data_IF_646175694434
#
_entry.id   IF_646175694434
#
_cell.length_a   1.000
_cell.length_b   1.000
_cell.length_c   1.000
_cell.angle_alpha   90.00
_cell.angle_beta   90.00
_cell.angle_gamma   90.00
#
_symmetry.space_group_name_H-M   'P 1'
#
loop_
_entity.id
_entity.type
_entity.pdbx_description
1 polymer ?
#
# COMPACT_ATOMS: atom_id res chain seq x y z
N UNK A 1 4.68 0.25 -14.01
CA UNK A 1 5.68 -0.21 -13.19
C UNK A 1 6.35 0.46 -12.16
N UNK A 2 5.96 0.64 -11.03
CA UNK A 2 6.44 1.23 -9.58
C UNK A 2 7.67 0.39 -8.98
N UNK A 3 8.60 0.79 -9.02
CA UNK A 3 9.63 0.51 -7.92
C UNK A 3 9.16 0.49 -6.34
N UNK A 4 8.81 -0.30 -5.35
CA UNK A 4 8.21 -0.73 -4.12
C UNK A 4 9.48 -1.18 -3.29
N UNK A 5 9.34 0.17 -2.24
CA UNK A 5 10.73 -0.63 -0.81
C UNK A 5 10.05 0.20 -0.64
N UNK A 6 10.33 -0.96 0.97
CA UNK A 6 10.41 -0.56 2.78
C UNK A 6 11.64 0.23 3.28
N UNK A 7 11.73 1.41 3.76
CA UNK A 7 13.36 1.53 3.84
C UNK A 7 13.97 0.94 4.90
N UNK A 8 14.50 0.41 5.55
CA UNK A 8 15.55 -0.15 6.79
C UNK A 8 15.83 1.04 7.76
N UNK A 9 15.29 0.98 9.49
CA UNK A 9 14.46 0.08 9.78
C UNK A 9 12.88 0.57 9.96
N UNK A 10 12.33 -0.56 9.05
CA UNK A 10 10.71 -0.83 9.19
C UNK A 10 10.01 -1.61 9.65
N UNK A 11 9.19 -1.79 10.81
CA UNK A 11 8.70 -2.77 11.32
C UNK A 11 7.75 -3.35 10.31
N UNK A 12 7.36 -3.32 9.46
CA UNK A 12 6.52 -3.65 8.82
C UNK A 12 7.14 -4.52 6.99
N UNK A 13 8.53 -4.28 7.09
CA UNK A 13 9.41 -4.96 6.12
C UNK A 13 9.26 -6.18 5.51
N UNK A 14 8.62 -7.19 6.41
CA UNK A 14 7.91 -8.71 5.88
C UNK A 14 6.85 -8.84 5.51
N UNK A 15 6.11 -7.32 5.23
CA UNK A 15 4.65 -7.24 4.69
C UNK A 15 4.93 -6.94 2.89
N UNK A 16 6.00 -6.51 2.61
CA UNK A 16 6.34 -5.86 1.16
C UNK A 16 5.74 -6.94 0.32
N UNK A 17 6.25 -7.93 0.29
CA UNK A 17 6.63 -9.24 -0.70
C UNK A 17 5.32 -9.73 -1.05
N UNK A 18 4.47 -9.86 0.19
CA UNK A 18 2.90 -10.52 0.22
C UNK A 18 2.67 -9.31 -0.10
N UNK A 19 2.21 -8.12 -0.02
CA UNK A 19 1.62 -7.19 -0.27
C UNK A 19 1.45 -6.78 -1.89
N UNK A 20 2.74 -7.06 -2.46
CA UNK A 20 3.24 -6.57 -3.93
C UNK A 20 2.75 -7.72 -4.56
N UNK A 21 2.97 -8.87 -4.06
CA UNK A 21 2.34 -10.07 -5.51
C UNK A 21 0.77 -9.91 -5.26
N UNK A 22 0.36 -9.79 -4.16
CA UNK A 22 -1.18 -10.13 -4.04
C UNK A 22 -1.71 -8.75 -4.92
N UNK A 23 -1.22 -7.35 -4.78
CA UNK A 23 -1.49 -6.12 -5.28
C UNK A 23 -1.33 -6.35 -6.96
N UNK A 24 -0.10 -6.95 -7.32
CA UNK A 24 0.33 -6.70 -8.36
C UNK A 24 -0.62 -7.75 -9.30
N UNK A 25 -0.89 -9.29 -8.57
CA UNK A 25 -1.58 -9.80 -9.27
C UNK A 25 -3.26 -9.11 -9.78
N UNK A 26 -3.77 -8.66 -8.23
CA UNK A 26 -5.45 -7.80 -8.90
C UNK A 26 -5.07 -6.72 -10.09
N UNK A 27 -3.63 -5.57 -9.84
CA UNK A 27 -3.32 -4.98 -11.15
C UNK A 27 -3.30 -5.54 -12.34
N UNK A 28 -3.15 -7.10 -12.19
CA UNK A 28 -2.91 -7.31 -13.58
C UNK A 28 -1.25 -6.85 -14.13
N UNK A 29 -0.17 -6.96 -13.20
CA UNK A 29 1.12 -6.35 -13.80
C UNK A 29 1.82 -7.21 -14.02
N UNK A 30 2.53 -7.12 -15.04
CA UNK A 30 3.65 -7.40 -16.07
C UNK A 30 4.83 -8.04 -15.21
N UNK A 31 5.48 -7.53 -14.41
CA UNK A 31 6.35 -7.45 -13.25
C UNK A 31 6.72 -7.14 -12.74
N UNK A 32 7.19 -7.62 -11.34
CA UNK A 32 7.79 -6.92 -9.80
C UNK A 32 9.01 -7.19 -9.84
N UNK A 33 9.60 -5.51 -9.59
CA UNK A 33 10.69 -5.28 -9.63
C UNK A 33 11.34 -4.67 -8.21
N UNK A 34 11.54 -5.11 -6.96
CA UNK A 34 12.65 -4.74 -5.66
C UNK A 34 13.27 -3.77 -6.16
N UNK A 35 13.19 -2.64 -5.43
CA UNK A 35 14.01 -1.39 -5.62
C UNK A 35 15.59 -1.73 -5.28
N UNK A 36 16.47 -2.55 -4.41
CA UNK A 36 17.67 -2.74 -4.48
C UNK A 36 17.95 -4.25 -4.23
N UNK A 37 18.39 -5.08 -5.45
CA UNK A 37 18.73 -6.22 -5.59
C UNK A 37 20.12 -6.16 -5.17
N UNK A 38 21.11 -5.12 -4.69
CA UNK A 38 22.56 -4.56 -5.22
C UNK A 38 23.32 -5.56 -3.90
N UNK A 39 24.07 -6.36 -3.93
CA UNK A 39 25.45 -6.00 -2.24
C UNK A 39 25.68 -5.17 -2.05
N UNK A 40 25.32 -4.21 -1.13
CA UNK A 40 26.24 -3.18 -0.60
C UNK A 40 27.65 -3.78 -0.25
N UNK A 41 28.37 -3.25 -1.12
CA UNK A 41 29.77 -3.27 -1.51
C UNK A 41 30.60 -4.33 -0.21
N UNK A 42 30.36 -4.40 0.64
CA UNK A 42 31.12 -5.71 1.52
C UNK A 42 31.40 -6.88 1.77
N UNK A 43 31.82 -7.73 1.40
CA UNK A 43 31.69 -9.12 0.77
C UNK A 43 31.64 -10.08 2.38
N UNK A 44 31.72 -9.04 3.41
CA UNK A 44 31.05 -9.94 4.74
C UNK A 44 29.65 -10.15 4.72
N UNK A 45 29.25 -11.66 5.39
CA UNK A 45 28.28 -12.00 5.30
C UNK A 45 27.46 -11.76 6.27
N UNK A 46 28.02 -11.48 7.80
CA UNK A 46 27.87 -11.04 8.86
C UNK A 46 27.25 -10.04 9.04
N UNK A 47 27.46 -9.01 8.29
CA UNK A 47 27.57 -7.60 8.24
C UNK A 47 25.69 -6.66 8.52
N UNK A 48 24.98 -7.78 8.61
CA UNK A 48 23.61 -7.11 8.89
C UNK A 48 23.51 -5.87 7.07
N UNK A 49 22.03 -5.87 7.40
CA UNK A 49 21.49 -4.61 6.49
C UNK A 49 22.43 -3.50 6.33
N UNK A 50 23.42 -3.14 5.07
CA UNK A 50 24.02 -1.86 5.07
C UNK A 50 22.90 -0.87 4.23
N UNK A 51 22.33 -0.72 3.74
CA UNK A 51 21.46 0.42 2.66
C UNK A 51 20.05 0.92 3.51
N UNK A 52 19.37 1.31 3.14
CA UNK A 52 18.11 1.60 3.20
C UNK A 52 17.00 0.38 2.62
N UNK A 53 17.67 0.10 1.56
CA UNK A 53 16.67 -1.26 0.70
C UNK A 53 17.03 -2.25 0.78
N UNK A 54 18.15 -2.45 1.51
CA UNK A 54 19.12 -3.93 1.07
C UNK A 54 17.68 -5.09 1.08
N UNK A 55 18.13 -5.48 0.03
CA UNK A 55 16.79 -6.86 -0.18
C UNK A 55 17.39 -8.31 0.73
N UNK A 56 18.72 -8.06 -0.21
CA UNK A 56 19.50 -9.40 -0.27
C UNK A 56 19.81 -9.91 1.46
N UNK A 57 19.92 -9.11 2.23
CA UNK A 57 20.24 -8.90 3.73
C UNK A 57 19.32 -9.01 4.78
N UNK A 58 18.49 -8.71 4.54
CA UNK A 58 16.77 -8.65 4.83
C UNK A 58 16.09 -10.30 5.52
N UNK A 59 16.51 -10.84 6.10
CA UNK A 59 15.29 -11.92 6.29
C UNK A 59 14.07 -11.95 6.65
N UNK A 60 13.73 -11.15 7.22
CA UNK A 60 12.04 -10.63 7.57
C UNK A 60 11.55 -10.46 6.05
N UNK A 61 12.32 -9.88 4.73
CA UNK A 61 11.87 -9.44 3.67
C UNK A 61 12.01 -11.07 2.80
N UNK A 62 13.00 -11.41 2.49
CA UNK A 62 13.09 -12.36 2.08
C UNK A 62 12.64 -13.97 1.84
N UNK A 63 12.03 -14.15 3.77
CA UNK A 63 11.41 -15.50 3.67
C UNK A 63 10.33 -15.19 3.63
N UNK A 64 9.51 -14.30 2.35
CA UNK A 64 8.05 -13.96 2.01
C UNK A 64 8.39 -14.04 0.73
N UNK A 65 10.05 -13.88 -0.12
CA UNK A 65 10.44 -14.12 -1.63
C UNK A 65 9.58 -15.08 -2.16
N UNK A 66 8.99 -16.02 -1.54
CA UNK A 66 9.30 -17.62 -2.50
C UNK A 66 7.07 -17.51 -2.78
N UNK A 67 6.98 -17.06 -1.71
CA UNK A 67 5.51 -16.84 -1.54
C UNK A 67 4.97 -15.38 -2.84
N UNK A 68 5.56 -14.61 -2.69
CA UNK A 68 5.36 -13.70 -3.97
C UNK A 68 5.79 -13.94 -5.10
N UNK A 69 6.65 -14.74 -5.38
CA UNK A 69 7.42 -15.33 -6.72
C UNK A 69 6.31 -15.98 -7.21
N UNK A 70 5.68 -17.41 -6.58
CA UNK A 70 4.85 -18.40 -7.07
C UNK A 70 3.47 -17.64 -6.78
N UNK A 71 2.98 -17.13 -5.68
CA UNK A 71 1.92 -15.94 -6.17
C UNK A 71 1.67 -15.34 -7.52
N UNK A 72 2.60 -14.67 -7.57
CA UNK A 72 2.47 -13.55 -8.59
C UNK A 72 2.58 -14.54 -9.88
N UNK A 73 3.89 -15.66 -10.16
CA UNK A 73 3.97 -16.03 -11.59
C UNK A 73 2.81 -17.07 -11.85
N UNK A 74 2.25 -17.45 -10.76
CA UNK A 74 1.14 -18.50 -11.72
C UNK A 74 0.18 -17.55 -11.51
N UNK A 75 -0.30 -16.56 -11.27
CA UNK A 75 -1.50 -15.83 -11.18
C UNK A 75 -2.73 -15.98 -10.17
N UNK A 76 -2.01 -16.43 -9.43
CA UNK A 76 -3.18 -16.84 -8.36
C UNK A 76 -4.19 -15.69 -7.67
N UNK A 77 -3.48 -14.98 -7.52
CA UNK A 77 -4.84 -13.70 -7.99
C UNK A 77 -5.22 -12.93 -8.60
N UNK A 78 -6.58 -13.26 -8.74
CA UNK A 78 -7.32 -13.02 -9.84
C UNK A 78 -7.14 -11.63 -10.21
N UNK A 79 -7.27 -10.88 -11.33
CA UNK A 79 -7.10 -9.65 -12.09
C UNK A 79 -8.25 -9.11 -11.41
N UNK A 80 -8.70 -7.51 -11.04
CA UNK A 80 -9.65 -6.98 -10.56
C UNK A 80 -11.30 -7.03 -11.66
N UNK A 81 -11.69 -7.09 -12.41
CA UNK A 81 -13.14 -6.89 -13.11
C UNK A 81 -13.05 -5.61 -14.03
N UNK A 82 -12.81 -4.32 -13.46
CA UNK A 82 -12.85 -3.19 -13.88
C UNK A 82 -11.51 -2.84 -14.06
N UNK A 83 -11.45 -1.73 -14.85
CA UNK A 83 -10.18 -0.96 -15.06
C UNK A 83 -10.58 0.47 -14.82
N UNK A 84 -9.48 1.27 -14.24
CA UNK A 84 -9.76 3.04 -14.54
C UNK A 84 -8.34 3.20 -15.39
N UNK A 85 -8.66 4.04 -16.37
CA UNK A 85 -7.22 4.53 -17.00
C UNK A 85 -7.67 6.00 -16.71
N UNK A 86 -6.46 7.17 -16.23
CA UNK A 86 -5.85 7.96 -16.65
C UNK A 86 -5.74 8.86 -17.02
N UNK A 87 -6.48 9.05 -18.47
CA UNK A 87 -5.99 10.07 -19.22
C UNK A 87 -5.34 11.31 -19.24
N UNK A 88 -4.16 11.66 -19.44
CA UNK A 88 -3.80 13.25 -18.86
C UNK A 88 -3.80 13.91 -19.91
N UNK A 89 -4.15 15.45 -20.17
CA UNK A 89 -3.76 16.48 -20.72
C UNK A 89 -2.86 16.57 -22.03
N UNK A 90 -2.79 16.91 -22.87
CA UNK A 90 -1.62 17.70 -23.94
C UNK A 90 -1.76 19.42 -23.92
N UNK A 91 -0.40 19.60 -23.87
CA UNK A 91 0.36 19.01 -22.97
C UNK A 91 0.76 18.35 -21.50
N UNK A 92 1.63 17.66 -21.09
CA UNK A 92 1.66 16.47 -19.86
C UNK A 92 1.27 17.44 -18.58
N UNK A 93 2.26 18.48 -19.09
CA UNK A 93 2.49 19.44 -17.75
C UNK A 93 1.62 20.13 -17.55
N UNK A 94 0.74 20.56 -18.77
CA UNK A 94 0.05 21.78 -18.83
C UNK A 94 -1.59 21.84 -17.41
N UNK A 95 -1.85 20.78 -17.03
CA UNK A 95 -2.83 21.00 -15.86
C UNK A 95 -2.21 20.41 -14.39
N UNK A 96 -1.35 19.40 -14.21
CA UNK A 96 -0.66 19.46 -12.73
C UNK A 96 0.68 18.47 -13.35
N UNK A 97 1.28 18.83 -11.83
CA UNK A 97 2.72 18.26 -11.51
C UNK A 97 2.48 16.92 -11.36
N UNK A 98 1.20 16.40 -11.02
CA UNK A 98 1.50 14.50 -10.42
C UNK A 98 0.03 14.34 -10.41
N UNK A 99 -0.01 12.89 -10.98
CA UNK A 99 -1.02 12.28 -11.56
C UNK A 99 -1.91 12.01 -10.17
N UNK A 100 -1.39 11.65 -9.45
CA UNK A 100 -2.40 11.23 -7.63
C UNK A 100 -3.26 12.42 -7.81
N UNK A 101 -2.66 14.07 -7.74
CA UNK A 101 -3.76 15.31 -8.02
C UNK A 101 -4.94 15.28 -9.13
N UNK A 102 -4.65 14.53 -10.32
CA UNK A 102 -5.30 14.71 -11.25
C UNK A 102 -6.53 13.24 -10.70
N UNK A 103 -6.17 12.44 -10.65
CA UNK A 103 -6.91 11.13 -9.99
C UNK A 103 -7.74 11.97 -9.06
N UNK A 104 -7.82 12.62 -7.75
CA UNK A 104 -8.52 13.09 -6.68
C UNK A 104 -9.99 14.10 -7.11
N UNK A 105 -8.76 14.64 -8.41
CA UNK A 105 -9.63 15.98 -8.78
C UNK A 105 -10.87 15.43 -10.06
N UNK A 106 -11.04 14.47 -10.19
CA UNK A 106 -11.43 13.80 -10.69
C UNK A 106 -12.70 13.03 -10.24
N UNK A 107 -12.25 12.17 -9.32
CA UNK A 107 -13.17 11.65 -8.48
C UNK A 107 -13.63 12.04 -6.84
N UNK A 108 -14.15 13.57 -7.08
CA UNK A 108 -14.22 14.20 -6.20
C UNK A 108 -15.31 13.44 -5.06
N UNK A 109 -14.87 12.78 -3.78
CA UNK A 109 -15.42 12.26 -2.96
C UNK A 109 -15.96 11.03 -2.95
N UNK A 110 -15.28 10.65 -4.06
CA UNK A 110 -15.26 8.86 -4.61
C UNK A 110 -13.89 8.27 -4.17
N UNK A 111 -14.26 6.79 -4.04
CA UNK A 111 -13.34 5.94 -3.57
C UNK A 111 -12.15 5.31 -5.17
N UNK A 112 -10.83 6.07 -5.10
CA UNK A 112 -10.18 5.93 -6.50
C UNK A 112 -10.75 4.21 -6.83
N UNK A 113 -10.76 3.10 -6.08
CA UNK A 113 -10.87 1.95 -6.01
C UNK A 113 -10.17 1.30 -5.83
N UNK A 114 -8.62 1.36 -5.32
CA UNK A 114 -7.37 0.91 -5.01
C UNK A 114 -7.55 -1.25 -5.25
N UNK A 115 -8.81 -1.54 -4.74
CA UNK A 115 -8.68 -2.85 -4.27
C UNK A 115 -9.91 -3.78 -4.95
N UNK A 116 -10.65 -2.82 -5.67
CA UNK A 116 -11.88 -2.86 -6.80
C UNK A 116 -11.44 -2.88 -8.14
N UNK A 117 -10.51 -1.96 -8.47
CA UNK A 117 -10.28 -1.67 -9.90
C UNK A 117 -8.87 -1.81 -10.44
N UNK A 118 -8.20 -2.34 -11.64
CA UNK A 118 -6.79 -2.30 -12.08
C UNK A 118 -6.70 -0.42 -12.42
N UNK A 119 -5.77 0.51 -12.08
CA UNK A 119 -5.69 1.61 -12.00
C UNK A 119 -4.48 1.48 -13.24
N UNK A 120 -4.42 2.59 -13.96
CA UNK A 120 -3.15 2.80 -14.82
C UNK A 120 -3.72 3.89 -15.71
N UNK A 121 -1.97 5.09 -15.86
CA UNK A 121 -1.59 6.04 -16.31
C UNK A 121 -1.73 6.31 -17.95
N UNK A 122 -2.66 6.14 -18.71
CA UNK A 122 -2.09 6.54 -20.08
C UNK A 122 -0.97 7.02 -20.53
N UNK A 123 -0.37 6.06 -21.01
CA UNK A 123 1.10 6.86 -21.99
C UNK A 123 0.54 7.65 -23.42
N UNK A 124 -0.98 7.39 -24.04
CA UNK A 124 -1.76 7.94 -24.61
C UNK A 124 -2.15 9.25 -24.46
N UNK A 125 -1.74 10.60 -23.87
CA UNK A 125 -2.14 11.91 -23.42
C UNK A 125 -3.80 11.99 -24.62
N UNK A 126 -4.58 12.79 -24.10
CA UNK A 126 -5.68 13.29 -24.96
C UNK A 126 -5.37 14.20 -25.61
N UNK A 127 -6.02 14.88 -26.71
CA UNK A 127 -6.12 15.95 -27.75
C UNK A 127 -5.65 17.26 -27.16
N UNK A 128 -4.89 18.31 -27.93
CA UNK A 128 -4.32 19.19 -27.47
C UNK A 128 -5.80 19.95 -27.37
N UNK A 129 -5.81 20.45 -26.07
CA UNK A 129 -6.31 21.12 -25.09
C UNK A 129 -7.21 20.27 -24.66
N UNK A 130 -8.00 18.96 -24.80
CA UNK A 130 -8.47 18.23 -24.04
C UNK A 130 -7.99 18.36 -22.77
N UNK A 131 -9.01 18.48 -21.51
CA UNK A 131 -8.53 18.07 -20.54
C UNK A 131 -8.27 16.65 -19.85
N UNK A 132 -7.74 16.52 -18.58
CA UNK A 132 -7.57 15.21 -18.24
C UNK A 132 -8.82 14.39 -18.15
N UNK A 133 -9.03 12.89 -18.12
CA UNK A 133 -10.36 12.19 -17.59
C UNK A 133 -10.05 10.85 -17.53
N UNK A 134 -10.82 10.37 -16.78
CA UNK A 134 -10.76 8.60 -16.22
C UNK A 134 -11.86 8.18 -17.53
N UNK A 135 -11.06 7.22 -17.82
CA UNK A 135 -12.24 5.73 -18.79
C UNK A 135 -11.89 4.80 -17.76
N UNK A 136 -13.50 4.35 -17.44
CA UNK A 136 -13.96 3.17 -17.00
C UNK A 136 -14.21 2.15 -17.99
N UNK A 137 -13.77 0.82 -17.60
CA UNK A 137 -13.69 0.11 -18.26
C UNK A 137 -14.03 -1.36 -17.26
N UNK A 138 -15.26 -2.29 -17.79
CA UNK A 138 -16.22 -3.18 -16.41
C UNK A 138 -16.63 -2.14 -15.09
N UNK A 139 -16.91 -3.02 -14.73
CA UNK A 139 -17.82 -3.19 -13.24
C UNK A 139 -17.07 -3.14 -12.26
N UNK A 140 -16.85 -2.72 -10.97
CA UNK A 140 -16.28 -2.61 -9.97
C UNK A 140 -16.90 -3.47 -9.14
N UNK A 141 -16.18 -4.92 -8.69
CA UNK A 141 -16.97 -5.69 -7.76
C UNK A 141 -15.65 -6.27 -6.51
N UNK A 142 -16.09 -7.03 -5.15
CA UNK A 142 -15.29 -7.24 -4.50
C UNK A 142 -14.04 -8.32 -5.17
N UNK A 143 -12.83 -8.59 -4.46
CA UNK A 143 -12.03 -9.09 -5.38
C UNK A 143 -11.27 -9.88 -4.51
N UNK A 144 -10.67 -10.94 -4.61
CA UNK A 144 -9.61 -11.47 -3.74
C UNK A 144 -9.10 -10.59 -2.59
N UNK A 145 -8.85 -9.13 -2.80
CA UNK A 145 -7.67 -8.29 -1.76
C UNK A 145 -8.93 -7.76 -0.90
N UNK A 146 -8.72 -7.38 0.25
CA UNK A 146 -9.75 -6.46 0.89
C UNK A 146 -9.14 -6.08 2.41
N UNK A 147 -9.13 -4.54 2.97
CA UNK A 147 -8.99 -4.38 4.21
C UNK A 147 -10.09 -4.80 5.09
N UNK A 148 -9.60 -5.78 5.99
CA UNK A 148 -10.23 -6.10 7.41
C UNK A 148 -10.23 -4.97 8.62
N UNK A 149 -10.92 -4.62 9.49
CA UNK A 149 -10.74 -4.26 10.55
C UNK A 149 -10.40 -4.55 11.53
N UNK A 150 -9.15 -5.10 12.09
CA UNK A 150 -8.91 -5.68 13.60
C UNK A 150 -8.47 -4.66 14.64
N UNK A 151 -8.53 -5.33 16.35
CA UNK A 151 -8.54 -4.69 17.27
C UNK A 151 -7.68 -3.59 17.92
N UNK A 152 -6.09 -4.16 16.57
CA UNK A 152 -5.31 -3.09 16.57
C UNK A 152 -4.88 -2.27 15.44
N UNK A 153 -5.60 -2.81 14.71
CA UNK A 153 -5.53 -1.74 13.26
C UNK A 153 -6.29 -2.76 11.90
N UNK A 154 -5.85 -2.02 10.99
CA UNK A 154 -6.62 -2.55 10.02
C UNK A 154 -5.33 -3.85 9.42
N UNK A 155 -5.92 -4.67 8.77
CA UNK A 155 -5.58 -5.88 8.08
C UNK A 155 -5.53 -5.94 6.49
N UNK A 156 -4.21 -6.01 5.87
CA UNK A 156 -4.73 -6.68 4.34
C UNK A 156 -4.84 -7.73 4.32
N UNK A 157 -5.53 -8.16 3.34
CA UNK A 157 -6.37 -9.66 3.15
C UNK A 157 -6.58 -10.12 1.61
N UNK A 158 -5.30 -10.87 1.50
CA UNK A 158 -5.52 -11.80 0.57
C UNK A 158 -5.74 -12.93 0.57
N UNK A 159 -7.30 -13.35 -0.65
CA UNK A 159 -7.87 -14.70 0.14
C UNK A 159 -8.17 -15.10 -1.82
N UNK A 160 -7.60 -16.04 -2.08
CA UNK A 160 -7.95 -16.82 -3.52
C UNK A 160 -7.79 -18.53 -3.13
N UNK A 161 -8.40 -19.28 -4.13
CA UNK A 161 -7.72 -20.59 -3.88
C UNK A 161 -6.86 -21.71 -3.64
N UNK A 162 -5.62 -20.92 -4.26
CA UNK A 162 -4.28 -20.80 -3.74
C UNK A 162 -3.10 -20.38 -3.47
N UNK A 163 -3.67 -18.83 -3.10
CA UNK A 163 -2.90 -17.87 -2.30
C UNK A 163 -3.63 -17.39 -1.34
N UNK A 164 -3.42 -17.24 -0.03
CA UNK A 164 -3.73 -16.27 0.87
C UNK A 164 -2.49 -15.41 1.87
N UNK A 165 -3.10 -14.57 2.01
CA UNK A 165 -2.18 -13.63 2.96
C UNK A 165 -2.81 -12.59 4.08
N UNK A 166 -2.37 -12.58 5.10
CA UNK A 166 -2.60 -11.13 6.15
C UNK A 166 -1.58 -10.68 6.82
N UNK A 167 -1.51 -9.40 6.32
CA UNK A 167 -0.58 -8.23 6.67
C UNK A 167 -1.77 -7.06 7.44
N UNK A 168 -0.13 -6.32 7.91
CA UNK A 168 -0.88 -5.30 9.07
C UNK A 168 -1.29 -5.90 10.66
N UNK A 169 -2.01 -5.34 11.43
CA UNK A 169 -2.28 -5.38 12.68
C UNK A 169 -3.23 -6.52 12.94
N UNK A 170 -1.92 -7.61 12.67
CA UNK A 170 -2.72 -9.07 13.16
C UNK A 170 -2.67 -9.53 14.69
N UNK A 171 -1.88 -8.73 15.57
CA UNK A 171 -1.75 -9.21 17.05
C UNK A 171 -3.68 -8.83 17.59
N UNK A 172 -3.70 -9.78 18.38
CA UNK A 172 -4.48 -10.02 18.78
C UNK A 172 -6.49 -10.26 17.69
N UNK A 173 -5.97 -10.56 16.62
CA UNK A 173 -6.62 -10.40 15.60
C UNK A 173 -7.10 -11.72 15.08
N UNK A 174 -8.29 -12.41 15.02
CA UNK A 174 -8.96 -13.69 14.24
C UNK A 174 -9.66 -13.13 13.17
N UNK A 175 -8.63 -13.88 11.76
CA UNK A 175 -8.95 -13.34 10.33
C UNK A 175 -8.69 -14.62 9.81
N UNK A 176 -9.68 -14.29 8.45
CA UNK A 176 -10.13 -16.03 7.90
C UNK A 176 -9.89 -15.04 6.41
N UNK A 177 -8.88 -15.75 5.73
CA UNK A 177 -8.63 -15.46 4.48
C UNK A 177 -8.37 -16.68 3.79
N UNK A 178 -10.00 -17.14 3.35
CA UNK A 178 -10.06 -18.37 2.00
C UNK A 178 -9.46 -19.63 3.72
N UNK A 179 -8.98 -20.59 3.27
CA UNK A 179 -8.49 -21.32 3.53
C UNK A 179 -7.35 -21.15 4.73
N UNK A 180 -6.90 -20.13 4.94
CA UNK A 180 -5.98 -19.41 5.87
C UNK A 180 -7.10 -18.70 7.06
N UNK A 181 -6.54 -19.38 8.14
CA UNK A 181 -7.26 -18.96 9.29
C UNK A 181 -5.76 -18.49 10.53
N UNK A 182 -5.99 -17.31 10.80
CA UNK A 182 -4.69 -16.82 11.53
C UNK A 182 -5.73 -16.23 13.03
N UNK A 183 -5.33 -16.82 14.39
CA UNK A 183 -5.11 -16.53 15.59
C UNK A 183 -4.28 -16.16 16.32
N UNK A 184 -3.99 -14.95 16.66
CA UNK A 184 -2.87 -14.54 17.12
C UNK A 184 -2.85 -13.88 18.39
N UNK A 185 -2.92 -13.96 19.45
CA UNK A 185 -2.83 -13.88 20.89
C UNK A 185 -2.31 -12.53 20.18
N UNK A 186 -2.55 -11.21 21.45
CA UNK A 186 -2.32 -10.00 21.69
C UNK A 186 -0.64 -9.52 21.39
N UNK A 187 0.16 -8.74 20.62
CA UNK A 187 1.19 -8.18 20.40
C UNK A 187 1.51 -7.24 19.82
N UNK A 188 2.42 -6.63 20.04
CA UNK A 188 2.50 -5.42 19.15
C UNK A 188 2.64 -4.06 20.10
N UNK A 189 3.03 -2.60 19.43
CA UNK A 189 3.66 -2.10 20.53
C UNK A 189 1.49 -0.78 20.01
N UNK A 190 0.79 -1.22 21.45
CA UNK A 190 -0.45 -0.07 21.35
C UNK A 190 0.12 1.03 21.30
N UNK A 191 -0.55 1.67 20.10
CA UNK A 191 -0.45 3.04 20.13
C UNK A 191 -1.88 3.36 20.55
N UNK A 192 -0.75 3.65 21.88
CA UNK A 192 -1.52 4.71 22.82
C UNK A 192 -2.35 5.78 22.38
N UNK A 193 -3.27 6.00 21.65
CA UNK A 193 -3.98 7.33 21.32
C UNK A 193 -4.51 7.94 23.19
N UNK A 194 -3.16 8.81 23.27
CA UNK A 194 -3.21 9.98 23.95
C UNK A 194 -4.60 10.87 24.30
N UNK A 195 -5.20 10.22 25.52
CA UNK A 195 -6.44 10.89 25.78
C UNK A 195 -6.55 12.71 25.21
N UNK A 196 -7.33 13.36 24.69
CA UNK A 196 -6.82 15.00 24.60
C UNK A 196 -6.80 15.22 25.99
N UNK A 197 -5.62 15.84 25.75
CA UNK A 197 -5.35 16.90 26.81
C UNK A 197 -6.73 17.70 27.20
N UNK A 198 -7.20 17.91 28.42
CA UNK A 198 -8.32 18.59 28.93
C UNK A 198 -6.93 19.85 28.97
N UNK A 199 -6.60 20.83 28.19
CA UNK A 199 -6.38 22.60 27.94
C UNK A 199 -7.75 22.83 28.79
N UNK A 200 -7.95 22.97 30.85
CA UNK A 200 -8.69 23.45 31.03
C UNK A 200 -7.63 25.42 31.02
N UNK A 201 -8.48 25.97 30.12
CA UNK A 201 -8.04 27.42 29.73
C UNK A 201 -8.58 28.17 31.75
N UNK A 202 -7.64 28.48 32.75
CA UNK A 202 -7.68 29.27 33.77
C UNK A 202 -7.72 30.53 33.47
N UNK A 203 -8.69 31.30 33.05
CA UNK A 203 -9.09 32.77 33.08
C UNK A 203 -8.63 33.35 34.25
N UNK A 204 -7.39 34.02 34.42
CA UNK A 204 -7.20 34.68 35.68
C UNK A 204 -7.47 36.11 35.25
N UNK A 205 -8.61 36.90 35.42
CA UNK A 205 -8.37 38.53 35.85
C UNK A 205 -7.38 38.88 36.91
N UNK A 206 -6.46 39.56 36.53
CA UNK A 206 -5.47 40.60 37.20
C UNK A 206 -5.08 41.40 36.64
N UNK A 207 -6.14 42.68 37.66
CA UNK A 207 -6.14 44.13 37.44
C UNK A 207 -4.49 44.69 37.56
N UNK A 208 -3.95 45.59 36.91
CA UNK A 208 -4.12 47.03 37.27
C UNK A 208 -2.63 47.51 36.85
N UNK A 209 -2.24 48.57 36.04
CA UNK A 209 -2.07 49.85 36.41
C UNK A 209 -0.34 50.07 36.48
N UNK A 210 -0.37 50.68 35.65
CA UNK A 210 1.00 51.78 35.94
C UNK A 210 2.41 52.21 35.71
N UNK A 211 2.90 52.91 34.87
CA UNK A 211 4.50 53.30 34.82
C UNK A 211 5.14 52.16 33.63
#
# INVERSE_FOLDING_TARGET
MSEIDHPFPHDYGCEMYPEIATYGGLQDWDALYPFDMVEGANPDPNSGSKTYFDQYRNPGRWGFSVFATTTFRQGLIPPAPAAKELRIGAPLWGEEAHADVLWLRHLPGQPIGFLTDRLSVSDRPTGEGEPASIVQTGTPAETAVRMVQAPQGPVYVAAADKAATATGYIGGAKIEAGALRVDCARFGRILRRSPPSRSTIGSSKGRGRCW
#
